data_IF_901883534388
#
_entry.id   IF_901883534388
#
_cell.length_a   1.000
_cell.length_b   1.000
_cell.length_c   1.000
_cell.angle_alpha   90.00
_cell.angle_beta   90.00
_cell.angle_gamma   90.00
#
_symmetry.space_group_name_H-M   'P 1'
#
loop_
_entity.id
_entity.type
_entity.pdbx_description
1 polymer ?
#
# COMPACT_ATOMS: atom_id res chain seq x y z
N UNK A 1 13.96 5.17 -15.02
CA UNK A 1 13.89 4.90 -13.49
C UNK A 1 15.00 4.99 -13.38
N UNK A 2 15.64 6.65 -12.50
CA UNK A 2 16.87 6.82 -11.62
C UNK A 2 16.86 5.82 -10.49
N UNK A 3 17.94 5.73 -10.06
CA UNK A 3 17.79 5.86 -8.38
C UNK A 3 17.46 6.98 -7.37
N UNK A 4 17.08 8.11 -7.74
CA UNK A 4 16.33 9.32 -6.95
C UNK A 4 15.07 8.52 -6.79
N UNK A 5 14.43 8.06 -8.25
CA UNK A 5 12.97 8.12 -8.36
C UNK A 5 12.66 6.90 -7.10
N UNK A 6 13.55 6.19 -7.30
CA UNK A 6 13.07 4.58 -6.23
C UNK A 6 13.55 5.07 -5.04
N UNK A 7 14.39 6.17 -4.37
CA UNK A 7 14.59 6.78 -3.12
C UNK A 7 13.50 7.19 -2.52
N UNK A 8 12.51 8.38 -3.60
CA UNK A 8 12.16 8.93 -3.23
C UNK A 8 10.33 8.18 -3.43
N UNK A 9 10.35 7.00 -3.87
CA UNK A 9 8.87 6.17 -3.44
C UNK A 9 9.32 5.69 -2.33
N UNK A 10 10.58 4.65 -1.57
CA UNK A 10 10.51 4.33 -0.41
C UNK A 10 10.35 5.70 0.80
N UNK A 11 11.02 6.51 0.29
CA UNK A 11 10.52 7.62 1.40
C UNK A 11 9.10 8.24 1.84
N UNK A 12 8.31 8.15 0.56
CA UNK A 12 7.40 8.76 0.92
C UNK A 12 6.36 7.57 1.07
N UNK A 13 6.66 6.05 1.02
CA UNK A 13 6.10 5.02 1.45
C UNK A 13 5.69 5.18 3.19
N UNK A 14 7.18 5.36 3.23
CA UNK A 14 7.99 5.24 4.65
C UNK A 14 6.80 6.75 5.88
N UNK A 15 6.98 7.63 5.11
CA UNK A 15 6.26 8.81 5.58
C UNK A 15 4.94 8.18 5.82
N UNK A 16 3.98 7.88 4.70
CA UNK A 16 2.65 7.28 4.62
C UNK A 16 2.40 6.48 5.56
N UNK A 17 2.97 5.37 5.78
CA UNK A 17 3.04 4.01 7.06
C UNK A 17 2.69 4.59 8.33
N UNK A 18 3.84 5.59 8.29
CA UNK A 18 4.59 5.87 9.57
C UNK A 18 3.41 6.87 10.36
N UNK A 19 2.70 7.63 9.44
CA UNK A 19 1.57 9.00 9.70
C UNK A 19 0.51 7.98 10.30
N UNK A 20 -0.31 6.79 9.38
CA UNK A 20 -1.11 6.18 9.90
C UNK A 20 -0.85 5.55 11.02
N UNK A 21 0.27 4.79 11.36
CA UNK A 21 0.93 4.21 12.54
C UNK A 21 0.83 5.20 13.96
N UNK A 22 0.89 6.54 13.34
CA UNK A 22 0.83 8.00 14.44
C UNK A 22 -0.34 8.23 14.44
N UNK A 23 -1.13 8.50 13.87
CA UNK A 23 -2.19 9.12 13.53
C UNK A 23 -3.66 8.65 14.15
N UNK A 24 -3.60 7.10 13.39
CA UNK A 24 -4.89 6.54 13.62
C UNK A 24 -4.22 4.71 13.97
N UNK A 25 -3.83 4.57 15.40
CA UNK A 25 -3.34 3.00 15.50
C UNK A 25 -4.59 2.05 15.13
N UNK A 26 -5.69 2.73 16.31
CA UNK A 26 -7.18 1.91 15.90
C UNK A 26 -7.41 1.62 14.50
N UNK A 27 -6.90 3.00 13.52
CA UNK A 27 -7.34 2.15 12.53
C UNK A 27 -6.89 1.06 11.78
N UNK A 28 -5.58 0.61 12.11
CA UNK A 28 -4.85 -0.45 11.71
C UNK A 28 -4.97 -1.75 12.72
N UNK A 29 -5.40 -1.87 13.75
CA UNK A 29 -5.93 -2.84 14.34
C UNK A 29 -7.24 -2.94 13.67
N UNK A 30 -7.53 -2.42 13.40
CA UNK A 30 -9.37 -2.18 12.80
C UNK A 30 -8.78 -3.71 11.18
N UNK A 31 -8.59 -2.65 10.35
CA UNK A 31 -7.91 -3.60 8.87
C UNK A 31 -7.34 -4.71 9.10
N UNK A 32 -6.25 -4.67 10.06
CA UNK A 32 -5.79 -6.26 10.57
C UNK A 32 -7.13 -7.08 11.10
N UNK A 33 -7.72 -7.02 11.67
CA UNK A 33 -8.80 -7.70 12.25
C UNK A 33 -9.62 -8.23 11.04
N UNK A 34 -10.15 -7.34 10.06
CA UNK A 34 -11.18 -7.62 8.66
C UNK A 34 -10.07 -8.44 8.11
N UNK A 35 -9.04 -7.88 7.38
CA UNK A 35 -7.94 -8.82 6.92
C UNK A 35 -7.97 -9.85 6.81
N UNK A 36 -7.74 -10.04 8.47
CA UNK A 36 -7.88 -11.48 9.43
C UNK A 36 -9.43 -12.27 9.40
N UNK A 37 -10.36 -11.66 8.75
CA UNK A 37 -11.73 -12.47 9.04
C UNK A 37 -11.92 -12.72 7.55
N UNK A 38 -10.79 -12.46 6.66
CA UNK A 38 -11.00 -12.89 5.04
C UNK A 38 -10.51 -14.38 5.00
N UNK A 39 -11.05 -15.01 3.84
CA UNK A 39 -10.71 -16.33 3.23
C UNK A 39 -9.12 -15.82 2.80
N UNK A 40 -7.86 -16.94 2.78
CA UNK A 40 -6.60 -16.82 1.93
C UNK A 40 -6.57 -16.13 0.63
N UNK A 41 -7.69 -16.70 0.19
CA UNK A 41 -8.34 -16.32 -1.49
C UNK A 41 -8.32 -14.68 -1.62
N UNK A 42 -9.36 -14.30 -0.87
CA UNK A 42 -9.87 -12.97 -0.78
C UNK A 42 -8.36 -12.10 -0.34
N UNK A 43 -7.92 -12.22 0.34
CA UNK A 43 -6.63 -11.64 0.92
C UNK A 43 -5.45 -11.75 -0.45
N UNK A 44 -5.20 -12.55 -1.33
CA UNK A 44 -4.25 -12.59 -2.01
C UNK A 44 -5.25 -12.04 -3.84
N UNK A 45 -6.25 -12.04 -4.02
CA UNK A 45 -6.71 -11.24 -5.00
C UNK A 45 -6.61 -9.75 -4.63
N UNK A 46 -6.92 -9.33 -3.39
CA UNK A 46 -6.68 -7.72 -2.86
C UNK A 46 -5.46 -7.57 -3.26
N UNK A 47 -4.55 -8.01 -2.60
CA UNK A 47 -2.78 -7.91 -3.22
C UNK A 47 -2.94 -7.61 -4.47
N UNK A 48 -3.15 -8.53 -5.56
CA UNK A 48 -3.34 -8.36 -6.80
C UNK A 48 -3.80 -7.36 -7.19
N UNK A 49 -4.79 -7.01 -6.89
CA UNK A 49 -5.49 -5.56 -7.28
C UNK A 49 -4.77 -4.46 -6.88
N UNK A 50 -4.28 -4.70 -5.55
CA UNK A 50 -3.78 -3.11 -5.44
C UNK A 50 -1.93 -3.66 -5.90
N UNK A 51 -1.71 -4.42 -6.47
CA UNK A 51 -0.48 -4.16 -7.31
C UNK A 51 -0.41 -3.66 -8.55
N UNK A 52 -1.60 -4.06 -9.35
CA UNK A 52 -2.52 -3.34 -10.32
C UNK A 52 -2.63 -2.25 -10.95
N UNK A 53 -3.32 -2.36 -10.28
CA UNK A 53 -3.59 -0.67 -9.48
C UNK A 53 -2.59 0.33 -9.37
N UNK A 54 -1.27 0.04 -8.33
CA UNK A 54 -0.39 0.87 -8.43
C UNK A 54 0.14 0.58 -9.86
N UNK A 55 0.37 -0.44 -10.48
CA UNK A 55 0.98 -0.10 -11.87
C UNK A 55 0.44 0.48 -12.64
N UNK A 56 -0.76 0.40 -12.66
CA UNK A 56 -1.68 1.39 -13.93
C UNK A 56 -1.85 2.45 -13.07
N UNK A 57 -1.82 3.56 -12.16
CA UNK A 57 -1.79 4.67 -11.72
C UNK A 57 0.11 5.14 -11.75
N UNK A 58 0.92 4.17 -12.01
CA UNK A 58 2.63 4.64 -12.02
C UNK A 58 2.51 5.02 -14.01
N UNK A 59 2.20 4.12 -14.71
CA UNK A 59 1.63 4.18 -15.88
C UNK A 59 1.26 5.54 -16.49
N UNK A 60 0.14 5.66 -15.53
CA UNK A 60 -0.84 6.61 -16.12
C UNK A 60 -0.35 7.72 -15.79
N UNK A 61 0.70 8.08 -14.43
CA UNK A 61 1.23 9.56 -14.26
C UNK A 61 3.08 9.67 -14.67
N UNK A 62 3.89 8.35 -15.40
CA UNK A 62 4.48 8.47 -16.03
C UNK A 62 4.71 8.06 -17.54
N UNK A 63 3.41 8.38 -18.28
CA UNK A 63 3.52 7.54 -19.66
C UNK A 63 3.23 9.24 -20.31
#
# INVERSE_FOLDING_TARGET
MTLTDIGTGIALVLIIEGLVYALAPSLVERLLEALRAMPLEARRNLGLLSILTGLLLLWIFRG
#
